data_IF_477886307906
#
_entry.id   IF_477886307906
#
_cell.length_a   1.000
_cell.length_b   1.000
_cell.length_c   1.000
_cell.angle_alpha   90.00
_cell.angle_beta   90.00
_cell.angle_gamma   90.00
#
_symmetry.space_group_name_H-M   'P 1'
#
loop_
_entity.id
_entity.type
_entity.pdbx_description
1 polymer ?
#
# COMPACT_ATOMS: atom_id res chain seq x y z
N UNK A 1 -20.58 -9.72 -2.07
CA UNK A 1 -19.64 -9.76 -1.13
C UNK A 1 -18.15 -10.72 -0.77
N UNK A 2 -17.12 -9.51 -0.96
CA UNK A 2 -15.96 -9.75 -0.47
C UNK A 2 -15.72 -10.99 0.53
N UNK A 3 -14.99 -12.23 0.35
CA UNK A 3 -14.38 -13.10 1.33
C UNK A 3 -13.64 -11.95 2.64
N UNK A 4 -14.26 -13.04 3.88
CA UNK A 4 -13.77 -12.50 5.20
C UNK A 4 -12.39 -12.28 5.48
N UNK A 5 -11.60 -11.54 6.04
CA UNK A 5 -10.31 -11.40 5.85
C UNK A 5 -9.08 -11.92 7.41
N UNK A 6 -9.50 -13.49 7.34
CA UNK A 6 -8.69 -13.78 8.36
C UNK A 6 -7.31 -13.41 8.68
N UNK A 7 -7.02 -13.38 7.73
CA UNK A 7 -5.50 -12.79 7.52
C UNK A 7 -5.17 -11.78 8.27
N UNK A 8 -5.62 -10.45 8.19
CA UNK A 8 -5.75 -9.34 8.62
C UNK A 8 -4.67 -8.86 9.39
N UNK A 9 -4.63 -9.31 10.71
CA UNK A 9 -4.43 -9.21 11.99
C UNK A 9 -2.89 -9.44 11.75
N UNK A 10 -2.40 -10.67 11.01
CA UNK A 10 -1.16 -10.75 11.00
C UNK A 10 -0.26 -9.97 9.61
N UNK A 11 -1.25 -9.57 8.35
CA UNK A 11 -0.49 -8.93 7.66
C UNK A 11 -0.11 -7.33 8.21
N UNK A 12 -1.38 -6.90 9.35
CA UNK A 12 -0.64 -5.69 9.70
C UNK A 12 0.67 -5.78 10.56
N UNK A 13 1.21 -7.26 11.76
CA UNK A 13 2.15 -7.03 11.98
C UNK A 13 3.18 -7.45 11.20
N UNK A 14 2.96 -7.78 9.84
CA UNK A 14 3.90 -8.09 8.95
C UNK A 14 4.31 -6.71 8.59
N UNK A 15 3.10 -5.85 8.34
CA UNK A 15 3.73 -4.56 7.48
C UNK A 15 4.38 -3.55 8.63
N UNK A 16 3.78 -3.56 9.97
CA UNK A 16 4.93 -2.76 10.83
C UNK A 16 6.15 -3.36 10.92
N UNK A 17 6.71 -4.67 10.57
CA UNK A 17 8.20 -5.09 10.44
C UNK A 17 8.61 -4.56 9.35
N UNK A 18 8.04 -4.16 7.77
CA UNK A 18 8.37 -3.33 6.88
C UNK A 18 8.51 -2.05 7.55
N UNK A 19 7.86 -1.24 8.16
CA UNK A 19 8.11 0.20 8.70
C UNK A 19 8.82 0.36 9.68
N UNK A 20 9.47 -0.30 10.59
CA UNK A 20 10.45 -0.46 11.16
C UNK A 20 11.40 -1.09 10.87
N UNK A 21 12.23 -1.59 9.38
CA UNK A 21 13.35 -1.77 9.00
C UNK A 21 13.46 0.01 7.91
N UNK A 22 12.63 0.28 7.32
CA UNK A 22 12.31 1.44 6.83
C UNK A 22 13.01 2.79 7.79
N UNK A 23 12.46 2.65 8.90
CA UNK A 23 12.74 4.24 9.95
C UNK A 23 13.78 3.63 11.10
N UNK A 24 14.59 2.80 10.97
CA UNK A 24 15.48 1.97 11.62
C UNK A 24 16.82 1.74 10.65
N UNK A 25 16.59 2.02 9.43
CA UNK A 25 17.70 2.30 8.11
C UNK A 25 18.97 3.21 8.84
N UNK A 26 20.02 3.03 8.79
CA UNK A 26 21.17 3.80 8.88
C UNK A 26 21.11 5.05 8.16
N UNK A 27 21.93 6.05 7.98
CA UNK A 27 22.15 7.11 7.28
C UNK A 27 22.45 7.01 5.87
N UNK A 28 22.99 5.38 5.59
CA UNK A 28 23.55 5.03 4.44
C UNK A 28 22.07 3.88 4.25
N UNK A 29 21.32 3.85 4.81
CA UNK A 29 20.05 3.15 4.09
C UNK A 29 20.34 1.86 4.37
N UNK A 30 21.13 1.09 4.61
CA UNK A 30 21.75 -0.11 4.96
C UNK A 30 21.20 -1.21 5.53
N UNK A 31 20.10 -2.27 5.40
CA UNK A 31 19.57 -3.54 6.23
C UNK A 31 20.35 -4.97 5.61
N UNK A 32 20.71 -5.82 6.68
CA UNK A 32 20.34 -7.18 6.26
C UNK A 32 19.09 -7.92 6.47
N UNK A 33 18.79 -8.80 5.24
CA UNK A 33 17.14 -9.53 5.08
C UNK A 33 17.51 -10.38 4.69
N UNK A 34 17.72 -11.67 4.85
CA UNK A 34 17.59 -13.31 4.73
C UNK A 34 19.12 -13.11 3.57
N UNK A 35 19.98 -12.88 4.78
CA UNK A 35 21.59 -12.80 4.33
C UNK A 35 22.11 -12.20 3.48
N UNK A 36 21.28 -11.34 2.97
CA UNK A 36 21.03 -10.15 1.81
C UNK A 36 21.17 -8.63 2.57
N UNK A 37 22.64 -8.03 1.87
CA UNK A 37 22.36 -6.53 2.20
C UNK A 37 21.54 -5.72 1.37
N UNK A 38 20.68 -5.09 1.44
CA UNK A 38 20.07 -4.28 0.92
C UNK A 38 20.44 -2.57 1.37
N UNK A 39 20.48 -1.81 -0.07
CA UNK A 39 19.76 -0.15 0.04
C UNK A 39 18.85 0.01 -0.13
N UNK A 40 18.08 0.30 1.11
CA UNK A 40 16.18 1.01 0.80
C UNK A 40 16.27 2.08 0.40
N UNK A 41 15.50 2.19 -0.60
CA UNK A 41 14.95 3.93 -1.22
C UNK A 41 14.28 4.35 -0.19
N UNK A 42 14.83 5.83 -0.40
CA UNK A 42 13.67 6.78 0.36
C UNK A 42 12.39 6.57 0.71
N UNK A 43 11.52 6.61 1.68
CA UNK A 43 10.48 6.63 1.77
C UNK A 43 9.64 8.19 1.91
N UNK A 44 9.06 8.61 1.46
CA UNK A 44 8.42 9.75 1.26
C UNK A 44 7.54 10.10 2.70
N UNK A 45 7.33 10.94 3.08
CA UNK A 45 6.68 11.65 4.52
C UNK A 45 5.79 13.05 4.26
N UNK A 46 4.46 12.45 4.16
CA UNK A 46 3.58 13.55 3.61
C UNK A 46 3.27 14.42 4.40
N UNK A 47 3.03 15.96 4.08
CA UNK A 47 3.07 17.00 5.18
C UNK A 47 1.41 17.32 5.43
N UNK A 48 0.33 16.79 4.43
CA UNK A 48 -1.26 17.30 4.46
C UNK A 48 -1.52 16.37 3.54
N UNK A 49 -2.96 15.98 3.69
CA UNK A 49 -4.04 14.59 2.85
C UNK A 49 -3.52 15.74 1.25
N UNK A 50 -3.63 16.75 1.02
CA UNK A 50 -3.00 17.42 -0.31
C UNK A 50 -1.78 17.02 -0.81
N UNK A 51 -0.73 16.74 -0.58
CA UNK A 51 0.05 16.08 -1.13
C UNK A 51 0.08 14.95 -0.77
N UNK A 52 -0.76 13.73 -0.62
CA UNK A 52 -0.95 12.37 -0.58
C UNK A 52 -1.95 12.31 -1.90
N UNK A 53 -3.15 13.54 -2.03
CA UNK A 53 -3.78 13.06 -3.36
C UNK A 53 -2.83 13.37 -4.55
N UNK A 54 -2.10 14.34 -4.40
CA UNK A 54 -1.13 14.83 -5.76
C UNK A 54 -0.26 13.32 -6.17
N UNK A 55 0.40 13.03 -4.74
CA UNK A 55 1.15 11.45 -5.21
C UNK A 55 0.66 10.45 -5.57
N UNK A 56 -0.75 9.69 -4.96
CA UNK A 56 -1.98 9.06 -5.62
C UNK A 56 -1.58 9.07 -7.23
N UNK A 57 -2.21 10.31 -7.55
CA UNK A 57 -2.11 10.99 -8.87
C UNK A 57 -0.88 11.03 -9.71
N UNK A 58 0.06 11.17 -9.27
CA UNK A 58 1.86 10.75 -9.95
C UNK A 58 1.86 9.58 -10.35
N UNK A 59 1.44 8.57 -9.18
CA UNK A 59 1.61 6.89 -9.02
C UNK A 59 1.14 6.64 -10.13
N UNK A 60 -0.75 6.83 -10.26
CA UNK A 60 -1.55 5.89 -11.09
C UNK A 60 -1.00 6.51 -12.78
N UNK A 61 -0.62 7.63 -12.68
CA UNK A 61 0.21 8.10 -14.04
C UNK A 61 1.39 7.72 -14.77
N UNK A 62 2.44 6.84 -13.71
CA UNK A 62 3.25 6.38 -14.40
C UNK A 62 3.13 5.44 -15.16
N UNK A 63 3.84 5.08 -16.09
CA UNK A 63 3.47 4.29 -17.39
C UNK A 63 3.48 2.75 -17.16
N UNK A 64 4.60 2.37 -15.84
CA UNK A 64 4.98 0.95 -15.64
C UNK A 64 3.35 0.56 -14.61
N UNK A 65 3.19 1.71 -14.00
CA UNK A 65 1.87 1.43 -13.55
C UNK A 65 0.81 1.03 -14.39
N UNK A 66 0.29 2.18 -15.30
CA UNK A 66 -0.42 1.89 -15.48
C UNK A 66 -0.72 0.39 -16.96
N UNK A 67 0.66 0.16 -17.83
CA UNK A 67 0.83 -0.90 -17.93
C UNK A 67 0.47 -2.15 -17.33
N UNK A 68 0.66 -2.04 -16.11
CA UNK A 68 0.91 -3.25 -15.17
C UNK A 68 -1.02 -3.30 -14.32
N UNK A 69 -1.48 -2.36 -14.27
CA UNK A 69 -2.53 -2.17 -13.23
C UNK A 69 -3.76 -1.37 -14.02
N UNK A 70 -4.58 -1.93 -15.01
CA UNK A 70 -5.61 -2.12 -15.66
C UNK A 70 -6.30 -1.28 -14.89
N UNK A 71 -6.83 -0.84 -13.73
CA UNK A 71 -7.53 -0.55 -12.57
C UNK A 71 -6.57 0.94 -12.77
N UNK A 72 -5.35 0.91 -12.85
CA UNK A 72 -5.04 1.87 -12.54
C UNK A 72 -5.42 3.75 -13.31
N UNK A 73 -6.18 3.29 -14.44
CA UNK A 73 -7.20 3.93 -15.48
C UNK A 73 -8.72 4.27 -14.75
N UNK A 74 -9.25 3.43 -13.59
CA UNK A 74 -10.14 3.62 -12.98
C UNK A 74 -9.65 5.39 -11.30
N UNK A 75 -11.19 6.11 -11.36
CA UNK A 75 -11.14 7.36 -10.45
C UNK A 75 -10.28 6.51 -8.85
N UNK A 76 -9.61 7.44 -8.64
CA UNK A 76 -9.67 7.46 -6.57
C UNK A 76 -9.76 8.89 -6.10
N UNK A 77 -10.76 9.10 -5.17
CA UNK A 77 -10.25 10.10 -4.67
C UNK A 77 -9.65 9.90 -3.46
N UNK A 78 -8.55 11.02 -2.42
CA UNK A 78 -8.00 10.90 -1.35
C UNK A 78 -9.24 11.96 -0.64
N UNK A 79 -9.66 12.01 0.73
CA UNK A 79 -9.85 12.62 1.84
C UNK A 79 -9.22 12.01 3.04
N UNK A 80 -9.12 13.19 3.99
CA UNK A 80 -8.89 12.85 5.37
C UNK A 80 -9.81 11.94 6.21
N UNK A 81 -9.43 10.74 6.90
CA UNK A 81 -10.19 10.02 7.34
C UNK A 81 -10.14 10.80 9.24
N UNK A 82 -11.47 10.89 10.03
CA UNK A 82 -12.16 11.09 11.36
C UNK A 82 -11.07 10.44 12.12
N UNK A 83 -11.31 8.84 12.07
CA UNK A 83 -10.55 8.20 13.48
C UNK A 83 -8.90 8.03 12.80
N UNK A 84 -8.48 7.64 13.49
CA UNK A 84 -6.87 7.30 13.70
C UNK A 84 -6.12 6.07 13.43
N UNK A 85 -6.83 5.00 13.70
CA UNK A 85 -6.43 3.88 14.20
C UNK A 85 -5.96 2.98 12.88
N UNK A 86 -6.62 3.48 11.65
CA UNK A 86 -6.02 2.86 10.10
C UNK A 86 -6.55 3.44 9.33
N UNK A 87 -5.63 3.87 8.08
CA UNK A 87 -6.02 4.05 6.53
C UNK A 87 -6.62 3.10 6.20
N UNK A 88 -7.61 3.64 4.96
CA UNK A 88 -8.79 2.67 4.69
C UNK A 88 -9.11 3.24 2.77
N UNK A 89 -8.99 1.96 1.96
CA UNK A 89 -9.94 2.38 0.60
C UNK A 89 -10.95 1.74 0.52
N UNK A 90 -11.56 2.41 0.57
CA UNK A 90 -13.48 1.61 0.04
C UNK A 90 -13.54 1.97 -1.18
N UNK A 91 -14.18 1.14 -1.47
CA UNK A 91 -14.78 1.04 -3.30
C UNK A 91 -16.31 0.49 -3.44
N UNK A 92 -17.47 1.57 -4.34
CA UNK A 92 -18.70 0.84 -4.39
C UNK A 92 -18.92 0.29 -5.90
N UNK A 93 -19.52 -0.21 -6.31
CA UNK A 93 -19.78 -0.81 -7.66
C UNK A 93 -21.26 -0.76 -7.79
N UNK A 94 -21.81 -1.30 -9.11
CA UNK A 94 -23.33 -1.53 -9.27
C UNK A 94 -23.49 -2.46 -8.90
N UNK A 95 -24.84 -3.19 -8.76
CA UNK A 95 -25.08 -4.32 -8.23
C UNK A 95 -24.52 -5.67 -9.28
N UNK A 96 -23.84 -5.33 -10.41
CA UNK A 96 -23.22 -6.34 -11.26
C UNK A 96 -21.94 -6.40 -11.12
N UNK A 97 -21.60 -5.37 -9.95
CA UNK A 97 -20.17 -5.47 -10.20
C UNK A 97 -19.53 -4.98 -11.49
N UNK A 98 -19.72 -4.53 -12.35
CA UNK A 98 -19.25 -4.15 -13.36
C UNK A 98 -18.81 -2.66 -13.60
N UNK A 99 -20.09 -1.73 -12.81
CA UNK A 99 -19.25 -0.33 -13.26
C UNK A 99 -18.57 0.40 -11.76
N UNK A 100 -17.61 1.03 -11.65
CA UNK A 100 -17.29 2.03 -10.59
C UNK A 100 -18.58 2.98 -10.33
N UNK A 101 -18.83 2.77 -9.06
CA UNK A 101 -19.77 4.14 -8.36
C UNK A 101 -18.49 5.29 -8.04
N UNK A 102 -17.79 4.47 -6.58
CA UNK A 102 -17.02 5.32 -6.46
C UNK A 102 -15.88 4.41 -5.57
N UNK A 103 -14.62 5.25 -5.51
CA UNK A 103 -13.37 4.65 -5.00
C UNK A 103 -12.80 5.89 -3.88
N UNK A 104 -12.41 5.66 -2.34
CA UNK A 104 -11.83 6.18 -2.12
C UNK A 104 -10.71 6.07 -1.13
N UNK A 105 -9.64 6.54 -0.97
CA UNK A 105 -8.55 6.46 0.16
C UNK A 105 -8.79 7.49 1.22
N UNK A 106 -9.10 6.63 2.06
CA UNK A 106 -8.89 7.82 3.58
C UNK A 106 -8.09 7.49 4.78
N UNK A 107 -7.11 8.67 4.99
CA UNK A 107 -6.17 9.17 5.02
C UNK A 107 -6.32 9.86 6.91
N UNK A 108 -5.68 9.19 8.12
CA UNK A 108 -5.33 9.88 9.11
C UNK A 108 -4.16 10.86 8.87
N UNK A 109 -4.87 12.18 9.33
CA UNK A 109 -4.26 13.12 9.47
C UNK A 109 -4.02 14.03 10.94
N UNK A 110 -4.67 13.19 12.16
CA UNK A 110 -4.94 14.30 13.11
C UNK A 110 -3.28 13.83 13.80
N UNK A 111 -3.09 14.38 14.79
CA UNK A 111 -1.64 14.01 15.70
C UNK A 111 -1.37 13.04 16.09
N UNK A 112 -2.16 12.17 16.36
CA UNK A 112 -2.26 10.39 16.93
C UNK A 112 -2.27 9.55 15.25
N UNK A 113 -2.94 10.42 14.39
CA UNK A 113 -3.16 9.70 13.05
C UNK A 113 -1.93 9.93 11.71
N UNK A 114 -0.82 11.13 12.45
CA UNK A 114 0.39 11.38 11.31
C UNK A 114 1.52 9.74 11.05
N UNK A 115 1.11 8.76 11.47
CA UNK A 115 1.74 7.56 11.42
C UNK A 115 1.28 6.85 9.81
N UNK A 116 0.31 7.63 9.63
CA UNK A 116 -0.40 7.08 8.31
C UNK A 116 -0.01 7.95 7.22
N UNK A 117 0.39 9.21 7.51
CA UNK A 117 1.24 10.46 6.47
C UNK A 117 2.88 10.06 5.82
N UNK A 118 2.53 8.51 5.65
CA UNK A 118 3.53 8.01 4.82
C UNK A 118 3.88 7.29 3.74
N UNK A 119 4.43 6.98 2.79
CA UNK A 119 4.31 6.34 1.30
C UNK A 119 3.74 4.97 1.85
N UNK A 120 4.51 4.15 1.99
CA UNK A 120 4.10 2.95 2.32
C UNK A 120 2.46 2.46 2.40
N UNK A 121 2.08 3.31 3.41
CA UNK A 121 0.70 3.49 3.78
C UNK A 121 -0.28 4.06 2.76
N UNK A 122 0.30 4.61 1.73
CA UNK A 122 -0.67 5.25 0.58
C UNK A 122 -0.53 4.55 -0.48
N UNK A 123 0.40 3.28 -0.55
CA UNK A 123 0.65 2.90 -1.42
C UNK A 123 0.04 0.96 -0.79
N UNK A 124 0.12 0.80 -0.04
CA UNK A 124 -1.00 -0.37 0.71
C UNK A 124 -2.03 0.43 0.02
N UNK A 125 -3.03 1.30 0.57
CA UNK A 125 -4.27 1.75 0.23
C UNK A 125 -4.53 1.97 -0.81
N UNK A 126 -3.67 2.24 -1.91
CA UNK A 126 -3.63 2.02 -3.20
C UNK A 126 -3.25 0.91 -4.08
N UNK A 127 -2.69 -0.41 -3.39
CA UNK A 127 -2.92 -1.37 -3.72
C UNK A 127 -3.90 -2.42 -4.00
N UNK A 128 -4.96 -1.83 -2.87
CA UNK A 128 -5.99 -2.25 -2.81
C UNK A 128 -7.03 -1.89 -3.83
N UNK A 129 -6.82 -0.41 -4.15
CA UNK A 129 -7.33 -0.09 -5.70
C UNK A 129 -7.06 -0.69 -6.67
N UNK A 130 -5.78 -0.51 -6.74
CA UNK A 130 -5.30 -1.53 -8.24
C UNK A 130 -5.72 -2.99 -8.06
N UNK A 131 -5.96 -4.14 -7.26
CA UNK A 131 -6.13 -5.31 -6.98
C UNK A 131 -7.43 -5.80 -7.26
N UNK A 132 -7.82 -6.65 -8.52
CA UNK A 132 -8.73 -6.62 -8.96
C UNK A 132 -9.14 -8.05 -8.87
N UNK A 133 -8.44 -8.75 -7.78
CA UNK A 133 -9.01 -10.02 -7.79
C UNK A 133 -10.28 -10.21 -6.77
N UNK A 134 -10.87 -10.77 -6.76
CA UNK A 134 -12.07 -10.93 -6.02
C UNK A 134 -12.18 -11.80 -4.76
N UNK A 135 -10.62 -11.87 -4.16
CA UNK A 135 -10.30 -12.13 -2.91
C UNK A 135 -10.41 -11.39 -1.75
N UNK A 136 -9.56 -12.17 -0.23
CA UNK A 136 -10.05 -11.54 0.91
C UNK A 136 -9.26 -10.49 0.63
N UNK A 137 -9.71 -9.07 1.56
CA UNK A 137 -9.00 -7.75 1.45
C UNK A 137 -7.21 -8.27 1.60
N UNK A 138 -6.95 -8.31 2.65
CA UNK A 138 -5.43 -9.07 2.57
C UNK A 138 -4.61 -10.37 2.02
N UNK A 139 -5.54 -11.21 0.92
CA UNK A 139 -5.21 -12.31 0.47
C UNK A 139 -4.23 -12.16 -0.28
N UNK A 140 -3.64 -12.63 -0.97
CA UNK A 140 -3.20 -13.45 -2.22
C UNK A 140 -2.98 -12.54 -3.53
N UNK A 141 -3.81 -11.98 -3.96
CA UNK A 141 -4.49 -10.94 -5.23
C UNK A 141 -3.70 -9.92 -4.46
N UNK A 142 -4.11 -9.25 -3.46
CA UNK A 142 -3.79 -7.90 -2.48
C UNK A 142 -2.28 -7.79 -2.54
N UNK A 143 -1.62 -9.28 -1.96
CA UNK A 143 -0.22 -9.31 -2.06
C UNK A 143 0.86 -9.38 -2.65
N UNK A 144 0.18 -10.08 -4.21
CA UNK A 144 0.99 -9.68 -5.23
C UNK A 144 1.10 -8.00 -6.21
N UNK A 145 -0.10 -7.81 -5.70
CA UNK A 145 -0.62 -6.19 -6.07
C UNK A 145 0.41 -5.13 -5.63
N UNK A 146 0.34 -5.72 -4.06
CA UNK A 146 1.30 -4.56 -3.11
C UNK A 146 2.47 -4.63 -3.55
N UNK A 147 3.19 -6.19 -3.77
CA UNK A 147 4.71 -6.12 -3.76
C UNK A 147 5.11 -5.65 -5.43
N UNK A 148 4.16 -5.72 -5.82
CA UNK A 148 4.51 -5.37 -7.90
C UNK A 148 4.60 -3.79 -7.47
N UNK A 149 3.80 -3.19 -7.20
CA UNK A 149 3.45 -1.63 -6.98
C UNK A 149 4.64 -0.96 -6.32
N UNK A 150 4.64 -1.92 -5.06
CA UNK A 150 5.98 -1.36 -4.24
C UNK A 150 7.51 -1.33 -5.31
N UNK A 151 7.60 -2.60 -5.97
CA UNK A 151 9.00 -2.20 -6.58
C UNK A 151 8.99 -1.58 -8.04
N UNK A 152 7.51 -1.08 -8.52
CA UNK A 152 7.58 -0.18 -9.56
C UNK A 152 8.05 1.31 -8.98
N UNK A 153 7.29 1.59 -7.92
CA UNK A 153 7.34 2.91 -7.42
C UNK A 153 8.53 2.87 -6.46
N UNK A 154 8.70 2.73 -5.35
CA UNK A 154 10.38 2.33 -4.76
C UNK A 154 11.73 1.66 -5.70
N UNK A 155 11.49 0.63 -6.25
CA UNK A 155 12.18 -0.13 -6.49
C UNK A 155 12.46 -1.68 -6.42
N UNK A 156 13.19 -2.51 -6.69
CA UNK A 156 13.34 -3.69 -6.89
C UNK A 156 13.23 -4.22 -4.93
N UNK A 157 14.18 -3.52 -4.20
CA UNK A 157 14.80 -3.75 -3.01
C UNK A 157 13.65 -3.29 -2.37
N UNK A 158 12.53 -2.37 -2.13
CA UNK A 158 11.69 -2.40 -1.24
C UNK A 158 10.56 -3.21 -1.73
N UNK A 159 10.27 -4.30 -2.58
CA UNK A 159 9.49 -5.30 -3.29
C UNK A 159 10.00 -6.51 -2.46
N UNK A 160 11.70 -6.50 -2.74
CA UNK A 160 12.11 -7.83 -1.71
C UNK A 160 12.09 -8.01 -0.57
N UNK A 161 12.12 -6.41 0.28
CA UNK A 161 11.52 -6.63 1.61
C UNK A 161 10.29 -7.07 1.58
N UNK A 162 9.48 -6.81 1.11
CA UNK A 162 8.02 -6.93 1.02
C UNK A 162 7.78 -8.46 0.92
N UNK A 163 8.29 -9.20 0.11
CA UNK A 163 8.35 -10.45 -0.14
C UNK A 163 8.78 -11.46 0.80
N UNK A 164 10.20 -11.06 1.71
CA UNK A 164 10.63 -11.64 2.72
C UNK A 164 9.63 -11.55 3.85
N UNK A 165 9.58 -10.64 4.28
CA UNK A 165 8.85 -10.26 5.35
C UNK A 165 7.32 -10.92 5.35
N UNK A 166 6.83 -10.81 4.50
CA UNK A 166 5.26 -11.51 3.94
C UNK A 166 5.58 -12.87 4.14
N UNK A 167 6.58 -13.37 3.19
CA UNK A 167 6.16 -14.82 3.08
C UNK A 167 7.05 -15.55 4.47
N UNK A 168 7.93 -14.88 5.56
CA UNK A 168 8.23 -15.41 6.85
C UNK A 168 6.87 -14.92 8.04
N UNK A 169 5.98 -14.34 7.55
CA UNK A 169 4.72 -14.32 8.34
C UNK A 169 3.93 -14.90 7.78
N UNK A 170 4.12 -15.77 6.88
CA UNK A 170 3.15 -16.90 6.53
C UNK A 170 1.41 -16.25 5.47
N UNK A 171 1.93 -15.26 5.16
CA UNK A 171 1.14 -14.38 4.11
C UNK A 171 1.72 -14.44 2.26
N UNK A 172 0.62 -15.09 1.64
CA UNK A 172 0.86 -15.24 0.05
C UNK A 172 0.00 -15.97 -0.23
#
# INVERSE_FOLDING_TARGET
MSPRDTGRARYYDAERLVFRLFDTASSSRTVQLAGTELTLPAEARFASIDAVRDYVGRVLELPSVRSRFPRAAEPVSVRERRGQSSAHYARSTTAAGDRLLSAEIAIPSSAEGRWALRELVVLHELAHHLDDSKGSGHGRGFVLTLIELVGLVLGPEAAFVFRVVLADSGIG
#
